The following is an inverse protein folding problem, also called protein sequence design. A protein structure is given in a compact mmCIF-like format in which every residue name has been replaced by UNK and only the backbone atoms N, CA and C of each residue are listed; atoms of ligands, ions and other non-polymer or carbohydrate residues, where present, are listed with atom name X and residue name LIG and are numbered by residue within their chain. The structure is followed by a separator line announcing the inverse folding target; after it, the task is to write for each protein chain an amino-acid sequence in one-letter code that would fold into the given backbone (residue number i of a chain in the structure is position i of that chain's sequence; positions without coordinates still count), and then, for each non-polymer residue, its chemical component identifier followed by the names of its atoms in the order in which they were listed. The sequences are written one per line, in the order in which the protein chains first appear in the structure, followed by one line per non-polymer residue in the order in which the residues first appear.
data_IF_820963468994
#
_entry.id   IF_820963468994
#
_cell.length_a   1.000
_cell.length_b   1.000
_cell.length_c   1.000
_cell.angle_alpha   90.00
_cell.angle_beta   90.00
_cell.angle_gamma   90.00
#
_symmetry.space_group_name_H-M   'P 1'
#
loop_
_entity.id
_entity.type
_entity.pdbx_description
1 polymer ?
#
# COMPACT_ATOMS: atom_id res chain seq x y z
N UNK A 1 -7.24 15.41 -18.71
CA UNK A 1 -7.42 14.75 -17.55
C UNK A 1 -6.26 15.13 -16.57
N UNK A 2 -6.68 15.15 -15.55
CA UNK A 2 -5.56 15.51 -14.43
C UNK A 2 -5.15 13.78 -13.98
N UNK A 3 -3.46 13.93 -13.64
CA UNK A 3 -2.94 12.62 -12.88
C UNK A 3 -3.54 12.81 -11.69
N UNK A 4 -3.94 11.81 -10.81
CA UNK A 4 -4.38 12.00 -9.66
C UNK A 4 -3.46 10.94 -8.42
N UNK A 5 -2.72 10.13 -9.71
CA UNK A 5 -1.62 9.24 -8.87
C UNK A 5 -0.23 9.49 -8.89
N UNK A 6 0.26 9.74 -7.63
CA UNK A 6 1.81 9.76 -7.08
C UNK A 6 2.17 8.77 -7.10
N UNK A 7 4.04 8.39 -6.68
CA UNK A 7 4.34 7.26 -6.37
C UNK A 7 5.83 7.77 -5.91
N UNK A 8 6.33 7.29 -4.66
CA UNK A 8 7.23 7.54 -3.96
C UNK A 8 8.11 5.80 -3.51
N UNK A 9 9.73 5.50 -4.06
CA UNK A 9 9.97 4.26 -3.90
C UNK A 9 11.08 4.53 -3.01
N UNK A 10 11.19 3.75 -2.11
CA UNK A 10 12.86 3.89 -1.33
C UNK A 10 13.30 2.44 -1.53
N UNK A 11 14.44 2.02 -1.42
CA UNK A 11 15.04 1.06 -1.03
C UNK A 11 16.34 1.39 0.34
N UNK A 12 15.91 0.12 0.96
CA UNK A 12 17.02 -0.22 2.28
C UNK A 12 17.15 -1.86 2.31
N UNK A 13 18.75 -1.56 2.02
CA UNK A 13 19.49 -3.25 1.92
C UNK A 13 18.49 -4.00 1.02
N UNK A 14 17.80 -5.29 1.30
CA UNK A 14 17.46 -5.85 0.74
C UNK A 14 15.71 -5.71 0.40
N UNK A 15 15.18 -4.37 0.95
CA UNK A 15 13.72 -4.32 0.77
C UNK A 15 13.36 -3.11 0.37
N UNK A 16 12.60 -2.81 -0.56
CA UNK A 16 12.12 -1.98 -1.76
C UNK A 16 10.20 -1.66 -0.92
N UNK A 17 10.30 -0.46 -0.82
CA UNK A 17 9.06 0.14 -0.39
C UNK A 17 8.55 1.44 -1.88
N UNK A 18 7.50 1.04 -1.78
CA UNK A 18 6.54 2.13 -2.95
C UNK A 18 5.55 2.07 -2.72
N UNK A 19 5.35 3.62 -1.94
CA UNK A 19 3.73 4.51 -1.43
C UNK A 19 3.54 4.81 -2.83
N UNK A 20 1.59 4.70 -2.92
CA UNK A 20 1.24 5.05 -4.36
C UNK A 20 -0.12 5.76 -3.07
N UNK A 21 -0.25 7.34 -4.18
CA UNK A 21 -1.32 7.75 -3.65
C UNK A 21 -2.52 7.73 -4.90
N UNK A 22 -3.55 8.07 -5.03
CA UNK A 22 -4.45 8.17 -5.51
C UNK A 22 -5.63 9.06 -4.83
N UNK A 23 -5.59 10.92 -5.52
CA UNK A 23 -5.89 11.82 -4.74
C UNK A 23 -5.70 12.85 -5.59
N UNK A 24 -7.37 13.61 -5.75
CA UNK A 24 -7.36 14.60 -6.39
C UNK A 24 -8.05 15.71 -5.11
N UNK A 25 -7.92 16.98 -5.65
CA UNK A 25 -7.74 18.38 -4.69
C UNK A 25 -9.71 18.72 -4.74
N UNK A 26 -10.11 18.53 -3.99
CA UNK A 26 -12.01 19.16 -4.11
C UNK A 26 -12.20 19.59 -5.46
N UNK A 27 -13.83 19.45 -5.87
CA UNK A 27 -14.07 19.68 -7.73
C UNK A 27 -13.18 18.76 -8.22
N UNK A 28 -12.10 18.16 -8.57
CA UNK A 28 -12.02 17.40 -9.48
C UNK A 28 -12.51 15.87 -9.40
N UNK A 29 -12.76 15.47 -10.13
CA UNK A 29 -13.15 13.93 -10.68
C UNK A 29 -11.86 12.97 -9.98
N UNK A 30 -12.28 11.64 -9.46
CA UNK A 30 -11.69 10.82 -9.02
C UNK A 30 -12.14 9.13 -8.85
N UNK A 31 -11.50 8.14 -9.86
CA UNK A 31 -11.82 7.11 -9.56
C UNK A 31 -11.16 6.41 -9.54
N UNK A 32 -11.41 5.06 -9.16
CA UNK A 32 -10.46 3.87 -8.95
C UNK A 32 -9.22 3.70 -9.93
N UNK A 33 -8.14 3.74 -9.84
CA UNK A 33 -7.16 3.38 -11.05
C UNK A 33 -6.54 2.16 -10.90
N UNK A 34 -5.97 1.49 -12.24
CA UNK A 34 -5.43 0.13 -11.73
C UNK A 34 -4.04 0.70 -12.23
N UNK A 35 -3.56 -0.03 -11.31
CA UNK A 35 -1.70 -0.16 -11.28
C UNK A 35 -1.06 -0.89 -11.42
N UNK A 36 0.14 -1.12 -12.95
CA UNK A 36 1.19 -2.16 -12.94
C UNK A 36 2.45 -1.26 -12.60
N UNK A 37 2.72 -1.53 -11.76
CA UNK A 37 3.91 -1.20 -11.06
C UNK A 37 5.23 -2.17 -11.63
N UNK A 38 6.33 -1.56 -12.60
CA UNK A 38 7.32 -2.68 -12.96
C UNK A 38 8.71 -1.88 -12.20
N UNK A 39 9.24 -2.88 -11.47
CA UNK A 39 10.86 -2.76 -11.75
C UNK A 39 11.65 -3.35 -12.02
N UNK A 40 12.34 -2.44 -12.73
CA UNK A 40 13.33 -2.89 -13.77
C UNK A 40 14.53 -3.11 -13.22
N UNK A 41 15.51 -4.32 -13.81
CA UNK A 41 16.79 -4.68 -13.04
C UNK A 41 16.36 -5.30 -12.24
N UNK A 42 15.16 -5.74 -11.08
CA UNK A 42 15.33 -6.53 -9.88
C UNK A 42 15.08 -7.80 -10.11
N UNK A 43 16.25 -8.79 -9.31
CA UNK A 43 15.96 -10.06 -8.98
C UNK A 43 14.75 -10.80 -8.49
N UNK A 44 14.08 -11.40 -8.42
CA UNK A 44 13.24 -12.17 -8.17
C UNK A 44 13.20 -11.53 -6.72
N UNK A 45 11.60 -11.07 -6.06
CA UNK A 45 11.51 -11.07 -4.72
C UNK A 45 11.22 -12.11 -4.52
N UNK A 46 11.65 -12.40 -2.66
CA UNK A 46 10.86 -13.32 -2.15
C UNK A 46 9.84 -13.68 -1.51
N UNK A 47 9.03 -12.22 -1.26
CA UNK A 47 7.58 -11.67 -0.88
C UNK A 47 7.21 -10.56 -1.25
N UNK A 48 5.73 -10.14 -1.49
CA UNK A 48 5.62 -8.95 -1.49
C UNK A 48 4.41 -8.66 -0.35
N UNK A 49 3.96 -7.69 -0.19
CA UNK A 49 3.18 -7.23 0.85
C UNK A 49 2.56 -5.88 0.34
N UNK A 50 0.88 -6.03 1.03
CA UNK A 50 0.57 -4.76 0.16
C UNK A 50 -0.35 -4.27 1.93
N UNK A 51 -0.52 -2.89 2.34
CA UNK A 51 -1.17 -2.49 3.18
C UNK A 51 -1.98 -1.43 2.64
N UNK A 52 -2.57 -0.74 3.01
CA UNK A 52 -3.70 0.15 2.11
C UNK A 52 -4.36 1.42 3.41
N UNK A 53 -4.84 2.52 3.04
CA UNK A 53 -5.88 2.80 3.69
C UNK A 53 -6.84 3.65 2.83
N UNK A 54 -8.32 3.11 2.75
CA UNK A 54 -9.14 3.48 1.81
C UNK A 54 -10.43 3.59 2.22
N UNK A 55 -11.66 3.47 1.45
CA UNK A 55 -12.89 3.63 1.83
C UNK A 55 -12.84 2.01 2.70
N UNK A 56 -11.92 1.04 2.81
CA UNK A 56 -12.74 -0.82 3.23
C UNK A 56 -11.45 -1.04 4.10
N UNK A 57 -10.54 -0.38 4.36
CA UNK A 57 -9.22 -0.52 5.00
C UNK A 57 -8.65 0.83 5.52
N UNK A 58 -8.60 0.18 6.88
CA UNK A 58 -7.94 1.26 7.86
C UNK A 58 -8.94 2.39 7.76
N UNK A 59 -10.49 2.47 8.07
CA UNK A 59 -11.11 3.45 8.06
C UNK A 59 -12.16 3.52 9.20
N UNK A 60 -12.15 4.35 9.98
CA UNK A 60 -12.25 3.60 11.88
C UNK A 60 -13.69 4.58 11.33
N UNK A 61 -13.51 6.29 10.62
CA UNK A 61 -14.70 6.89 10.07
C UNK A 61 -16.05 6.24 9.66
N UNK A 62 -15.51 5.37 8.64
CA UNK A 62 -16.23 4.45 7.82
C UNK A 62 -17.38 4.13 9.19
N UNK A 63 -16.75 3.41 10.08
CA UNK A 63 -17.20 2.52 11.13
C UNK A 63 -18.16 3.31 12.02
N UNK A 64 -17.24 4.43 12.40
CA UNK A 64 -18.26 5.80 13.22
C UNK A 64 -19.30 5.96 12.49
N UNK A 65 -19.80 6.19 11.21
CA UNK A 65 -20.42 6.69 10.44
C UNK A 65 -21.66 5.28 10.94
N UNK A 66 -21.34 4.12 10.67
CA UNK A 66 -22.10 3.49 10.58
C UNK A 66 -22.83 2.74 12.09
N UNK A 67 -22.44 3.33 12.82
CA UNK A 67 -22.68 3.21 14.39
C UNK A 67 -23.51 4.33 14.67
N UNK A 68 -23.73 5.56 13.69
CA UNK A 68 -24.82 6.56 14.28
C UNK A 68 -24.00 7.89 14.72
N UNK A 69 -22.75 7.88 14.51
CA UNK A 69 -21.76 8.74 14.51
C UNK A 69 -21.98 9.65 16.21
N UNK A 70 -21.96 8.87 17.05
CA UNK A 70 -21.78 9.36 18.22
C UNK A 70 -21.12 10.44 18.87
N UNK A 71 -21.10 11.63 19.20
CA UNK A 71 -20.70 12.81 19.37
C UNK A 71 -19.44 12.50 21.00
N UNK A 72 -19.84 11.22 22.05
CA UNK A 72 -19.66 10.92 22.91
C UNK A 72 -19.37 9.19 23.37
N UNK A 73 -18.39 8.83 22.54
CA UNK A 73 -18.42 6.98 21.84
C UNK A 73 -18.03 6.73 23.96
N UNK A 74 -18.69 5.29 23.81
CA UNK A 74 -18.43 4.63 25.10
C UNK A 74 -16.77 3.78 25.04
N UNK A 75 -16.54 3.34 26.16
CA UNK A 75 -15.19 2.36 25.90
C UNK A 75 -15.01 1.27 24.97
N UNK A 76 -16.33 0.74 24.53
CA UNK A 76 -16.51 -0.08 23.73
C UNK A 76 -16.34 0.12 22.30
N UNK A 77 -16.97 1.50 22.28
CA UNK A 77 -16.79 2.06 20.83
C UNK A 77 -15.77 2.41 19.88
N UNK A 78 -14.80 3.20 21.50
CA UNK A 78 -13.42 3.48 20.95
C UNK A 78 -12.36 2.48 20.68
N UNK A 79 -12.51 0.83 21.07
CA UNK A 79 -11.78 -0.30 21.32
C UNK A 79 -12.69 -0.72 20.01
N UNK A 80 -13.45 -0.09 19.35
CA UNK A 80 -13.93 -0.90 17.70
C UNK A 80 -13.27 0.27 17.14
N UNK A 81 -13.29 1.21 17.34
CA UNK A 81 -12.62 2.23 16.64
C UNK A 81 -10.97 2.17 16.12
N UNK A 82 -10.59 1.93 17.49
CA UNK A 82 -8.81 1.73 17.34
C UNK A 82 -8.82 0.56 16.31
N UNK A 83 -9.59 -0.47 16.81
CA UNK A 83 -9.74 -1.88 15.28
C UNK A 83 -9.57 -1.49 14.58
N UNK A 84 -10.65 -0.77 13.93
CA UNK A 84 -10.90 -0.56 12.84
C UNK A 84 -9.91 0.78 12.24
N UNK A 85 -9.23 1.06 12.77
CA UNK A 85 -7.99 2.14 12.14
C UNK A 85 -7.09 1.16 12.46
N UNK A 86 -6.43 -0.18 12.42
CA UNK A 86 -5.47 -0.56 12.37
C UNK A 86 -5.00 -0.63 11.13
N UNK A 87 -3.98 -0.77 10.00
CA UNK A 87 -3.51 -1.04 8.96
C UNK A 87 -2.83 -2.60 8.78
N UNK A 88 -3.77 -3.25 8.32
CA UNK A 88 -3.78 -4.36 7.44
C UNK A 88 -2.57 -4.71 6.91
N UNK A 89 -2.04 -5.96 6.87
CA UNK A 89 -0.83 -6.27 5.80
C UNK A 89 -1.40 -7.62 5.42
N UNK A 90 -1.61 -7.40 4.04
CA UNK A 90 -1.80 -8.87 3.00
C UNK A 90 -0.87 -8.93 1.91
N UNK A 91 -0.76 -10.28 1.90
CA UNK A 91 0.24 -10.78 0.57
C UNK A 91 -0.15 -9.97 -0.97
N UNK A 92 0.47 -9.80 -1.31
CA UNK A 92 0.68 -9.37 -2.58
C UNK A 92 1.22 -9.96 -3.47
N UNK A 93 0.22 -10.62 -4.72
CA UNK A 93 0.77 -11.13 -6.22
C UNK A 93 1.61 -10.71 -6.68
N UNK A 94 3.30 -11.09 -7.23
CA UNK A 94 4.07 -10.60 -8.37
C UNK A 94 4.33 -11.57 -9.44
N UNK A 95 4.72 -10.91 -10.13
CA UNK A 95 5.45 -11.67 -11.43
C UNK A 95 6.38 -11.68 -11.54
N UNK A 96 7.58 -12.12 -12.06
CA UNK A 96 9.05 -11.97 -12.29
C UNK A 96 9.03 -12.41 -13.66
N UNK A 97 9.22 -11.35 -14.67
CA UNK A 97 9.51 -11.76 -16.08
C UNK A 97 10.56 -11.66 -16.25
N UNK A 98 11.63 -12.22 -16.67
CA UNK A 98 13.07 -12.17 -17.11
C UNK A 98 13.87 -11.21 -15.81
N UNK A 99 14.07 -9.42 -16.32
CA UNK A 99 14.69 -8.83 -15.52
C UNK A 99 13.79 -7.68 -14.95
N UNK A 100 12.43 -8.15 -15.29
CA UNK A 100 11.01 -6.98 -14.71
C UNK A 100 10.14 -7.69 -13.33
N UNK A 101 9.81 -7.19 -12.30
CA UNK A 101 9.54 -7.47 -11.46
C UNK A 101 8.12 -6.39 -11.76
N UNK A 102 6.72 -7.36 -12.30
CA UNK A 102 5.36 -6.76 -12.44
C UNK A 102 4.65 -7.03 -10.97
N UNK A 103 4.24 -5.68 -10.84
CA UNK A 103 2.71 -6.26 -9.83
C UNK A 103 1.46 -5.18 -10.04
N UNK A 104 0.38 -6.14 -10.15
CA UNK A 104 -0.55 -5.29 -10.37
C UNK A 104 -1.78 -5.02 -9.01
N UNK A 105 -2.50 -3.86 -9.08
CA UNK A 105 -3.29 -3.86 -7.97
C UNK A 105 -4.18 -2.63 -8.14
N UNK A 106 -5.18 -2.13 -7.69
CA UNK A 106 -6.06 -1.05 -7.79
C UNK A 106 -5.98 -0.28 -6.24
N UNK A 107 -5.82 1.06 -6.40
CA UNK A 107 -5.93 2.09 -5.70
C UNK A 107 -7.02 2.72 -5.87
N UNK A 108 -8.18 2.73 -4.83
CA UNK A 108 -9.44 3.36 -5.17
C UNK A 108 -9.19 5.05 -5.21
N UNK A 109 -10.41 5.59 -5.62
CA UNK A 109 -10.63 6.87 -5.36
C UNK A 109 -9.89 7.50 -3.64
N UNK A 110 -9.10 7.98 -3.45
CA UNK A 110 -8.52 8.82 -2.60
C UNK A 110 -8.10 7.76 -1.24
N UNK A 111 -7.33 7.04 -1.99
CA UNK A 111 -6.93 5.72 -1.53
C UNK A 111 -5.11 5.94 -1.42
N UNK A 112 -4.72 5.39 -0.23
CA UNK A 112 -2.97 4.78 -0.57
C UNK A 112 -2.74 3.48 0.25
N UNK A 113 -1.57 3.26 -1.04
CA UNK A 113 -1.40 1.31 -0.78
C UNK A 113 0.08 1.75 -0.91
N UNK A 114 0.63 1.24 0.33
CA UNK A 114 2.07 0.79 0.25
C UNK A 114 2.46 -1.09 -0.19
N UNK A 115 3.45 -1.07 -1.10
CA UNK A 115 3.98 -2.46 -1.66
C UNK A 115 5.02 -2.32 -1.04
N UNK A 116 5.24 -3.38 -0.81
CA UNK A 116 6.85 -3.81 0.45
C UNK A 116 7.20 -4.87 -0.45
N UNK A 117 8.34 -4.89 -1.04
CA UNK A 117 9.25 -6.23 -1.56
C UNK A 117 10.45 -6.85 -0.55
N UNK A 118 10.30 -7.60 -0.65
CA UNK A 118 11.45 -8.42 0.32
C UNK A 118 12.57 -9.30 -0.32
N UNK A 119 13.70 -9.28 -0.39
CA UNK A 119 14.59 -10.00 -1.48
C UNK A 119 15.57 -10.08 -0.32
N UNK A 120 16.16 -11.62 -1.33
CA UNK A 120 17.18 -12.05 -0.34
C UNK A 120 18.59 -11.08 -0.06
N UNK A 121 19.04 -11.32 1.40
CA UNK A 121 20.58 -10.50 1.06
C UNK A 121 21.35 -10.29 0.40
N UNK A 122 22.38 -9.79 -0.40
CA UNK A 122 22.91 -10.11 -1.12
C UNK A 122 24.30 -11.05 -0.59
N UNK A 123 24.58 -11.79 -1.30
CA UNK A 123 26.08 -13.30 -0.85
C UNK A 123 26.94 -11.97 0.14
N UNK A 124 27.55 -12.63 0.78
CA UNK A 124 28.36 -11.97 1.93
C UNK A 124 29.88 -11.32 0.55
N UNK A 125 30.65 -10.44 0.31
CA UNK A 125 31.69 -9.97 -0.54
C UNK A 125 32.55 -11.31 0.47
N UNK A 126 33.36 -12.34 -0.43
CA UNK A 126 33.84 -12.68 -0.08
C UNK A 126 35.08 -12.38 -0.28
N UNK A 127 35.77 -13.13 1.12
CA UNK A 127 37.44 -12.35 1.81
C UNK A 127 38.17 -12.01 0.33
N UNK A 128 38.76 -11.42 0.05
CA UNK A 128 40.07 -11.13 -0.89
C UNK A 128 40.84 -11.68 -0.23
N UNK A 129 41.61 -12.80 -0.95
CA UNK A 129 42.59 -13.89 -0.98
C UNK A 129 43.98 -13.01 -0.91
#
# INVERSE_FOLDING_TARGET
MHTTVDAWLTRRGDRVTVLITNHAQPDLEIRSEEIELRLLGARAPRGAVIRRVDASHANPKAVWEQIGSPTYPTAETLELLESASAIGTAAQPFQQLSDVTQINFTVPAHALAVVRLDYEPPAPAGTPV
#
